data_IF_514309065313
#
_entry.id   IF_514309065313
#
_cell.length_a   1.000
_cell.length_b   1.000
_cell.length_c   1.000
_cell.angle_alpha   90.00
_cell.angle_beta   90.00
_cell.angle_gamma   90.00
#
_symmetry.space_group_name_H-M   'P 1'
#
loop_
_entity.id
_entity.type
_entity.pdbx_description
1 polymer ?
#
# COMPACT_ATOMS: atom_id res chain seq x y z
N UNK A 1 29.96 30.23 9.45
CA UNK A 1 30.35 29.24 10.59
C UNK A 1 29.32 28.30 10.09
N UNK A 2 30.05 26.94 10.01
CA UNK A 2 29.11 25.88 9.80
C UNK A 2 28.75 24.74 11.42
N UNK A 3 27.27 25.30 11.37
CA UNK A 3 26.91 24.90 12.81
C UNK A 3 26.47 23.30 12.26
N UNK A 4 27.89 22.59 13.12
CA UNK A 4 27.46 20.97 12.95
C UNK A 4 26.64 20.72 14.30
N UNK A 5 25.77 19.87 13.50
CA UNK A 5 24.61 19.64 13.96
C UNK A 5 25.34 18.25 14.61
N UNK A 6 25.19 18.18 15.92
CA UNK A 6 25.33 17.61 16.78
C UNK A 6 24.39 16.75 17.43
N UNK A 7 24.33 15.59 16.09
CA UNK A 7 23.83 14.16 16.27
C UNK A 7 24.33 13.23 17.12
N UNK A 8 24.48 13.11 18.81
CA UNK A 8 24.59 12.34 18.96
C UNK A 8 24.19 10.55 18.85
N UNK A 9 24.98 9.72 18.21
CA UNK A 9 24.92 8.43 18.01
C UNK A 9 24.24 7.79 19.47
N UNK A 10 22.53 7.45 19.49
CA UNK A 10 22.30 7.02 20.99
C UNK A 10 21.76 5.18 20.79
N UNK A 11 22.19 4.86 21.13
CA UNK A 11 22.64 3.62 21.73
C UNK A 11 21.28 2.95 21.05
N UNK A 12 20.89 1.46 20.09
CA UNK A 12 19.70 1.14 20.49
C UNK A 12 19.16 0.54 21.09
N UNK A 13 19.62 0.15 21.85
CA UNK A 13 19.38 -1.03 23.22
C UNK A 13 19.03 0.22 24.35
N UNK A 14 19.09 1.32 24.31
CA UNK A 14 19.20 1.90 25.43
C UNK A 14 17.69 2.08 26.02
N UNK A 15 17.50 1.74 27.30
CA UNK A 15 15.84 2.05 27.85
C UNK A 15 15.44 3.09 27.82
N UNK A 16 14.44 3.77 27.25
CA UNK A 16 13.77 4.79 27.65
C UNK A 16 12.29 5.27 28.55
N UNK A 17 11.99 3.81 28.93
CA UNK A 17 11.30 4.03 29.72
C UNK A 17 11.27 2.90 30.90
N UNK A 18 11.01 3.20 31.51
CA UNK A 18 10.54 1.98 33.20
C UNK A 18 9.82 2.24 33.99
N UNK A 19 8.74 1.40 33.54
CA UNK A 19 7.46 1.35 34.45
C UNK A 19 7.48 -0.29 35.18
N UNK A 20 6.80 -0.41 36.03
CA UNK A 20 6.91 -1.77 36.56
C UNK A 20 6.48 -2.93 35.79
N UNK A 21 7.84 -3.69 34.94
CA UNK A 21 7.17 -4.43 33.76
C UNK A 21 8.71 -4.57 32.74
N UNK A 22 8.60 -5.26 31.88
CA UNK A 22 9.67 -5.43 30.64
C UNK A 22 10.00 -3.92 30.37
N UNK A 23 11.64 -3.53 30.56
CA UNK A 23 11.72 -1.92 30.18
C UNK A 23 11.94 -1.91 28.73
N UNK A 24 11.41 -0.93 28.09
CA UNK A 24 10.85 -0.43 26.23
C UNK A 24 12.18 0.08 26.03
N UNK A 25 12.64 -0.27 25.03
CA UNK A 25 14.24 0.16 24.63
C UNK A 25 13.94 0.74 23.24
N UNK A 26 14.78 1.70 22.90
CA UNK A 26 14.83 2.47 21.71
C UNK A 26 14.22 1.47 20.51
N UNK A 27 15.21 0.56 20.04
CA UNK A 27 14.83 -0.40 18.94
C UNK A 27 13.50 -0.78 18.98
N UNK A 28 12.35 -0.91 20.55
CA UNK A 28 11.13 -1.38 20.17
C UNK A 28 10.40 -0.09 19.58
N UNK A 29 10.57 0.68 19.93
CA UNK A 29 9.55 1.72 19.27
C UNK A 29 10.11 2.16 17.44
N UNK A 30 11.28 1.48 17.58
CA UNK A 30 11.65 2.13 16.02
C UNK A 30 10.91 0.45 14.85
N UNK A 31 10.95 -0.55 15.92
CA UNK A 31 10.06 -1.91 15.36
C UNK A 31 8.01 -1.23 15.48
N UNK A 32 8.04 -0.89 16.09
CA UNK A 32 6.88 -0.48 16.06
C UNK A 32 6.15 0.60 15.14
N UNK A 33 6.95 1.03 14.50
CA UNK A 33 7.24 2.19 13.23
C UNK A 33 7.08 1.39 11.72
N UNK A 34 7.32 0.72 11.95
CA UNK A 34 7.20 -0.66 10.90
C UNK A 34 5.83 -0.73 10.81
N UNK A 35 5.19 -1.39 9.52
CA UNK A 35 3.71 -1.05 9.24
C UNK A 35 2.87 -2.32 10.02
N UNK A 36 2.33 -2.16 11.09
CA UNK A 36 1.61 -3.08 11.79
C UNK A 36 0.43 -3.96 11.19
N UNK A 37 1.07 -5.35 11.69
CA UNK A 37 0.03 -6.04 10.80
C UNK A 37 -1.37 -5.58 11.07
N UNK A 38 -1.85 -5.25 11.80
CA UNK A 38 -2.75 -4.35 11.59
C UNK A 38 -3.42 -3.46 10.42
N UNK A 39 -2.24 -2.38 10.28
CA UNK A 39 -2.37 -1.89 8.78
C UNK A 39 -2.47 -2.12 7.81
N UNK A 40 -1.80 -3.26 7.36
CA UNK A 40 -2.31 -4.54 6.70
C UNK A 40 -3.38 -4.84 6.33
N UNK A 41 -4.04 -5.48 7.48
CA UNK A 41 -5.34 -6.27 7.63
C UNK A 41 -6.52 -4.63 6.98
N UNK A 42 -6.18 -3.68 7.50
CA UNK A 42 -7.17 -2.30 7.66
C UNK A 42 -7.17 -2.01 5.94
N UNK A 43 -5.86 -1.87 5.17
CA UNK A 43 -5.54 -1.75 3.99
C UNK A 43 -6.39 -2.72 2.92
N UNK A 44 -6.36 -4.49 3.21
CA UNK A 44 -6.85 -5.32 2.61
C UNK A 44 -8.53 -5.41 2.58
N UNK A 45 -8.74 -4.52 3.69
CA UNK A 45 -10.30 -4.69 3.93
C UNK A 45 -10.97 -3.71 2.98
N UNK A 46 -10.37 -2.56 2.66
CA UNK A 46 -10.38 -0.78 2.15
C UNK A 46 -10.18 -1.74 0.81
N UNK A 47 -9.14 -2.46 0.42
CA UNK A 47 -9.00 -2.46 -1.30
C UNK A 47 -10.29 -3.41 -1.67
N UNK A 48 -10.91 -4.76 -0.89
CA UNK A 48 -11.98 -5.45 -0.76
C UNK A 48 -13.05 -4.90 -1.35
N UNK A 49 -13.30 -3.80 -0.48
CA UNK A 49 -14.38 -2.90 -0.25
C UNK A 49 -14.87 -2.15 -1.48
N UNK A 50 -13.13 -1.50 -1.98
CA UNK A 50 -13.14 -0.49 -3.11
C UNK A 50 -13.15 -1.34 -4.51
N UNK A 51 -12.64 -2.80 -4.37
CA UNK A 51 -12.82 -3.51 -5.58
C UNK A 51 -14.31 -3.86 -5.35
N UNK A 52 -14.88 -4.11 -4.69
CA UNK A 52 -16.51 -4.93 -4.38
C UNK A 52 -17.11 -3.56 -5.31
N UNK A 53 -17.30 -2.22 -5.43
CA UNK A 53 -17.75 -1.36 -5.95
C UNK A 53 -17.41 -1.06 -7.05
N UNK A 54 -15.96 -1.38 -7.95
CA UNK A 54 -16.38 -1.76 -9.28
C UNK A 54 -16.92 -2.71 -10.43
N UNK A 55 -17.28 -2.12 -11.29
CA UNK A 55 -18.50 -3.11 -12.27
C UNK A 55 -17.49 -4.64 -12.56
N UNK A 56 -18.21 -5.38 -13.24
CA UNK A 56 -17.60 -7.06 -13.12
C UNK A 56 -16.11 -6.68 -14.20
N UNK A 57 -16.81 -5.94 -15.37
CA UNK A 57 -15.87 -6.22 -16.20
C UNK A 57 -14.72 -5.08 -15.68
N UNK A 58 -14.63 -4.19 -15.26
CA UNK A 58 -13.88 -2.96 -14.75
C UNK A 58 -12.74 -3.69 -13.62
N UNK A 59 -13.62 -4.78 -12.85
CA UNK A 59 -12.55 -5.62 -11.45
C UNK A 59 -11.48 -6.75 -12.56
N UNK A 60 -12.36 -7.35 -13.57
CA UNK A 60 -11.54 -8.24 -14.16
C UNK A 60 -10.56 -7.85 -15.00
N UNK A 61 -10.57 -6.30 -15.76
CA UNK A 61 -9.24 -5.83 -15.91
C UNK A 61 -8.25 -5.48 -15.00
N UNK A 62 -8.61 -5.10 -13.51
CA UNK A 62 -7.71 -5.25 -12.39
C UNK A 62 -7.18 -6.37 -12.08
N UNK A 63 -8.12 -7.51 -12.13
CA UNK A 63 -7.55 -8.60 -11.51
C UNK A 63 -6.25 -8.73 -12.68
N UNK A 64 -6.91 -8.84 -13.86
CA UNK A 64 -6.04 -9.72 -14.75
C UNK A 64 -4.39 -8.61 -14.59
N UNK A 65 -4.39 -7.37 -14.91
CA UNK A 65 -3.43 -6.50 -14.60
C UNK A 65 -2.59 -6.58 -13.71
N UNK A 66 -2.98 -6.76 -12.15
CA UNK A 66 -2.42 -6.35 -11.39
C UNK A 66 -2.04 -7.92 -10.48
N UNK A 67 -2.86 -9.25 -10.41
CA UNK A 67 -2.79 -10.27 -10.15
C UNK A 67 -2.45 -11.63 -11.05
N UNK A 68 -2.56 -11.27 -12.06
CA UNK A 68 -1.64 -12.03 -13.07
C UNK A 68 -1.16 -11.44 -14.35
N UNK A 69 -0.61 -10.01 -14.04
CA UNK A 69 0.69 -9.55 -14.60
C UNK A 69 0.29 -9.56 -16.16
N UNK A 70 -0.87 -9.81 -16.87
CA UNK A 70 -1.00 -9.24 -18.14
C UNK A 70 -0.97 -7.89 -18.34
N UNK A 71 -0.45 -7.96 -19.76
CA UNK A 71 -0.57 -6.50 -20.22
C UNK A 71 -2.17 -6.16 -21.09
N UNK A 72 -2.21 -4.59 -20.86
CA UNK A 72 -3.20 -4.33 -21.84
C UNK A 72 -3.47 -4.87 -23.40
N UNK A 73 -2.69 -5.18 -23.94
CA UNK A 73 -2.35 -5.98 -25.27
C UNK A 73 -3.52 -7.31 -25.08
N UNK A 74 -2.39 -8.25 -24.26
CA UNK A 74 -3.24 -8.85 -23.84
C UNK A 74 -4.37 -9.27 -23.08
N UNK A 75 -5.24 -8.47 -22.05
CA UNK A 75 -6.13 -8.24 -21.68
C UNK A 75 -7.24 -8.09 -22.85
N UNK A 76 -6.49 -6.98 -23.88
CA UNK A 76 -7.59 -6.79 -24.87
C UNK A 76 -7.91 -8.08 -25.91
N UNK A 77 -6.71 -8.61 -26.03
CA UNK A 77 -6.88 -10.09 -26.73
C UNK A 77 -7.96 -11.62 -25.86
N UNK A 78 -7.54 -11.13 -24.70
CA UNK A 78 -8.98 -12.01 -23.85
C UNK A 78 -10.30 -11.49 -23.24
N UNK A 79 -10.56 -10.20 -23.55
CA UNK A 79 -11.77 -9.55 -23.41
C UNK A 79 -12.43 -9.38 -24.84
N UNK A 80 -11.66 -9.80 -25.99
CA UNK A 80 -11.88 -9.50 -27.07
C UNK A 80 -12.36 -7.76 -27.41
N UNK A 81 -11.32 -6.58 -27.35
CA UNK A 81 -11.84 -5.57 -26.93
C UNK A 81 -10.10 -4.87 -27.17
N UNK A 82 -9.76 -3.66 -27.55
CA UNK A 82 -9.02 -2.86 -28.39
C UNK A 82 -8.28 -2.80 -26.69
N UNK A 83 -6.67 -2.53 -27.02
CA UNK A 83 -5.90 -2.10 -25.91
C UNK A 83 -6.36 -0.69 -25.60
N UNK A 84 -6.73 0.02 -26.52
CA UNK A 84 -7.06 1.47 -25.96
C UNK A 84 -8.10 1.22 -25.27
N UNK A 85 -8.67 1.12 -25.27
CA UNK A 85 -10.47 0.35 -24.57
C UNK A 85 -9.82 0.22 -23.01
N UNK A 86 -9.27 -1.18 -22.99
CA UNK A 86 -8.46 -1.11 -21.94
C UNK A 86 -7.82 0.11 -20.80
N UNK A 87 -7.12 0.32 -21.56
CA UNK A 87 -6.25 1.58 -21.17
C UNK A 87 -7.04 2.28 -20.48
N UNK A 88 -8.22 2.87 -21.17
CA UNK A 88 -9.21 3.92 -20.80
C UNK A 88 -10.06 3.22 -19.58
N UNK A 89 -10.57 2.27 -19.74
CA UNK A 89 -10.86 1.55 -18.52
C UNK A 89 -10.08 1.68 -17.26
N UNK A 90 -9.20 1.05 -17.37
CA UNK A 90 -7.73 0.86 -16.20
C UNK A 90 -7.95 2.22 -15.24
N UNK A 91 -7.61 3.57 -16.14
CA UNK A 91 -7.30 4.93 -16.15
C UNK A 91 -8.82 5.48 -15.43
N UNK A 92 -9.75 5.39 -16.08
CA UNK A 92 -11.11 5.46 -14.66
C UNK A 92 -11.46 4.91 -13.50
N UNK A 93 -10.58 3.43 -13.59
CA UNK A 93 -10.76 2.63 -12.29
C UNK A 93 -9.54 3.02 -11.74
N UNK A 94 -8.45 3.41 -11.68
CA UNK A 94 -7.18 3.50 -11.00
C UNK A 94 -7.63 5.08 -10.34
N UNK A 95 -8.12 6.14 -11.17
CA UNK A 95 -9.18 7.52 -10.97
C UNK A 95 -10.00 7.27 -9.83
N UNK A 96 -10.80 6.35 -9.67
CA UNK A 96 -11.87 5.94 -9.29
C UNK A 96 -10.80 5.01 -7.60
N UNK A 97 -10.01 4.65 -7.53
CA UNK A 97 -9.91 3.83 -7.03
C UNK A 97 -8.82 4.80 -5.77
N UNK A 98 -8.94 6.09 -6.37
CA UNK A 98 -7.80 6.86 -5.75
C UNK A 98 -8.91 7.94 -4.91
N UNK A 99 -10.18 8.46 -5.43
CA UNK A 99 -11.43 8.99 -4.87
C UNK A 99 -11.57 8.08 -3.43
N UNK A 100 -11.70 7.18 -3.17
CA UNK A 100 -11.59 6.65 -2.18
C UNK A 100 -10.35 6.13 -1.29
N UNK A 101 -9.00 6.80 -1.53
CA UNK A 101 -8.09 6.81 -0.84
C UNK A 101 -7.66 7.84 -0.06
N UNK A 102 -8.21 8.99 -1.03
CA UNK A 102 -7.62 10.41 -0.17
C UNK A 102 -9.44 10.63 0.50
#
# INVERSE_FOLDING_TARGET
MAMESNFSVEYLHGVIHEEEGNPICLIDKISMKGESEEEKVIDNLLLKEVLGKLEKRERQIIMLRYFEDKTQSEIGELLNISQVQVSRIEKKVLSKLKSYIS
#
